data_IF_755744530848
#
_entry.id   IF_755744530848
#
_cell.length_a   1.000
_cell.length_b   1.000
_cell.length_c   1.000
_cell.angle_alpha   90.00
_cell.angle_beta   90.00
_cell.angle_gamma   90.00
#
_symmetry.space_group_name_H-M   'P 1'
#
loop_
_entity.id
_entity.type
_entity.pdbx_description
1 polymer ?
2 non-polymer ?
3 non-polymer ?
4 non-polymer ?
5 water ?
#
# COMPACT_ATOMS: atom_id res chain seq x y z
N UNK A 3 10.20 -9.75 -17.32
CA UNK A 3 9.48 -8.68 -16.64
C UNK A 3 8.33 -9.23 -15.79
N UNK A 4 8.49 -9.21 -14.48
CA UNK A 4 7.45 -9.73 -13.59
C UNK A 4 6.21 -8.83 -13.62
N UNK A 5 5.03 -9.45 -13.58
CA UNK A 5 3.80 -8.68 -13.41
C UNK A 5 3.22 -9.01 -12.05
N UNK A 6 3.14 -7.98 -11.21
CA UNK A 6 2.89 -8.14 -9.78
C UNK A 6 1.77 -7.23 -9.29
N UNK A 7 0.83 -7.77 -8.53
CA UNK A 7 -0.11 -6.95 -7.76
C UNK A 7 0.62 -6.65 -6.45
N UNK A 8 1.20 -5.46 -6.31
CA UNK A 8 2.05 -5.19 -5.14
C UNK A 8 1.30 -4.99 -3.80
N UNK A 9 -0.03 -5.00 -3.79
CA UNK A 9 -0.73 -4.77 -2.52
C UNK A 9 -2.09 -5.46 -2.47
N UNK A 10 -2.21 -6.55 -1.72
CA UNK A 10 -3.52 -7.17 -1.49
C UNK A 10 -3.60 -7.79 -0.09
N UNK A 11 -4.80 -8.20 0.32
CA UNK A 11 -4.94 -8.79 1.64
C UNK A 11 -5.52 -10.19 1.58
N UNK A 12 -5.31 -10.97 2.66
CA UNK A 12 -6.02 -12.24 2.83
C UNK A 12 -6.54 -12.26 4.25
N UNK A 13 -7.64 -12.98 4.46
CA UNK A 13 -8.14 -13.19 5.82
C UNK A 13 -9.18 -14.30 5.94
N UNK A 14 -9.19 -14.96 7.09
CA UNK A 14 -10.35 -15.71 7.51
C UNK A 14 -11.09 -14.73 8.42
N UNK A 15 -12.29 -14.32 8.00
CA UNK A 15 -12.97 -13.22 8.67
C UNK A 15 -13.45 -13.59 10.06
N UNK A 16 -13.19 -12.70 11.01
CA UNK A 16 -13.79 -12.77 12.34
C UNK A 16 -13.97 -11.32 12.78
N UNK A 17 -15.21 -10.92 13.09
CA UNK A 17 -15.52 -9.50 13.23
C UNK A 17 -14.57 -8.76 14.17
N UNK A 18 -14.39 -9.29 15.38
CA UNK A 18 -13.56 -8.62 16.41
C UNK A 18 -12.10 -8.42 16.01
N UNK A 19 -11.62 -9.22 15.06
CA UNK A 19 -10.21 -9.16 14.66
C UNK A 19 -9.94 -8.10 13.56
N UNK A 20 -11.01 -7.60 12.92
CA UNK A 20 -10.87 -6.61 11.86
C UNK A 20 -11.80 -5.42 12.13
N UNK A 21 -11.40 -4.53 13.07
CA UNK A 21 -12.26 -3.46 13.56
C UNK A 21 -12.53 -2.44 12.46
N UNK A 22 -11.64 -2.39 11.46
CA UNK A 22 -11.81 -1.43 10.37
C UNK A 22 -12.91 -1.86 9.40
N UNK A 23 -13.35 -3.11 9.48
CA UNK A 23 -14.51 -3.54 8.67
C UNK A 23 -15.74 -3.28 9.53
N UNK A 24 -16.49 -2.24 9.18
CA UNK A 24 -17.60 -1.79 10.00
C UNK A 24 -18.94 -1.82 9.30
N UNK A 25 -19.86 -0.97 9.79
CA UNK A 25 -21.22 -0.87 9.22
C UNK A 25 -21.19 -0.55 7.73
N UNK A 26 -21.92 -1.35 6.95
CA UNK A 26 -22.05 -1.10 5.52
C UNK A 26 -20.96 -1.73 4.68
N UNK A 27 -20.11 -2.56 5.29
CA UNK A 27 -19.01 -3.16 4.55
C UNK A 27 -19.19 -4.66 4.48
N UNK A 28 -20.45 -5.09 4.44
CA UNK A 28 -20.80 -6.50 4.40
C UNK A 28 -20.06 -7.35 3.38
N UNK A 29 -19.65 -6.75 2.26
CA UNK A 29 -18.99 -7.53 1.22
C UNK A 29 -17.65 -8.12 1.74
N UNK A 30 -17.03 -7.44 2.71
CA UNK A 30 -15.72 -7.86 3.21
C UNK A 30 -15.84 -8.86 4.36
N UNK A 31 -17.05 -8.95 4.93
CA UNK A 31 -17.26 -9.79 6.10
C UNK A 31 -17.39 -11.27 5.74
N UNK A 32 -16.37 -11.80 5.05
CA UNK A 32 -16.29 -13.21 4.66
C UNK A 32 -14.82 -13.56 4.37
N UNK A 33 -14.51 -14.84 4.19
CA UNK A 33 -13.12 -15.23 3.91
C UNK A 33 -12.67 -14.79 2.52
N UNK A 34 -11.44 -14.30 2.44
CA UNK A 34 -10.77 -14.09 1.16
C UNK A 34 -9.39 -14.73 1.20
N UNK A 35 -9.21 -15.78 0.40
CA UNK A 35 -8.03 -16.64 0.45
C UNK A 35 -7.40 -16.70 -0.95
N UNK A 36 -6.16 -17.23 -1.07
CA UNK A 36 -5.48 -17.18 -2.38
C UNK A 36 -6.25 -17.80 -3.54
N UNK A 37 -7.15 -18.72 -3.26
CA UNK A 37 -7.89 -19.40 -4.31
C UNK A 37 -8.91 -18.49 -5.01
N UNK A 38 -9.44 -17.53 -4.26
CA UNK A 38 -10.34 -16.53 -4.81
C UNK A 38 -9.56 -15.48 -5.61
N UNK A 39 -8.30 -15.24 -5.23
CA UNK A 39 -7.52 -14.18 -5.85
C UNK A 39 -6.97 -14.62 -7.19
N UNK A 40 -6.61 -15.90 -7.29
CA UNK A 40 -5.96 -16.44 -8.50
C UNK A 40 -6.64 -16.10 -9.85
N UNK A 41 -7.94 -16.43 -10.00
CA UNK A 41 -8.60 -16.16 -11.30
C UNK A 41 -8.59 -14.68 -11.63
N UNK A 42 -8.71 -13.84 -10.59
CA UNK A 42 -8.73 -12.38 -10.76
C UNK A 42 -7.39 -11.89 -11.34
N UNK A 43 -6.28 -12.43 -10.83
CA UNK A 43 -4.97 -12.06 -11.36
C UNK A 43 -4.76 -12.68 -12.73
N UNK A 44 -5.35 -13.86 -12.93
CA UNK A 44 -5.16 -14.56 -14.19
C UNK A 44 -5.70 -13.68 -15.31
N UNK A 45 -6.92 -13.17 -15.11
CA UNK A 45 -7.57 -12.31 -16.10
C UNK A 45 -6.77 -11.06 -16.44
N UNK A 46 -5.89 -10.62 -15.53
CA UNK A 46 -5.09 -9.42 -15.77
C UNK A 46 -3.67 -9.78 -16.17
N UNK A 47 -3.43 -11.08 -16.32
CA UNK A 47 -2.11 -11.61 -16.66
C UNK A 47 -1.06 -11.19 -15.63
N UNK A 48 -1.50 -11.06 -14.38
CA UNK A 48 -0.59 -10.83 -13.27
C UNK A 48 -0.11 -12.17 -12.74
N UNK A 49 1.19 -12.28 -12.49
CA UNK A 49 1.81 -13.54 -12.14
C UNK A 49 1.84 -13.86 -10.66
N UNK A 50 2.01 -12.85 -9.82
CA UNK A 50 2.09 -13.09 -8.38
C UNK A 50 1.71 -11.81 -7.63
N UNK A 51 1.40 -11.94 -6.34
CA UNK A 51 1.01 -10.76 -5.59
C UNK A 51 1.85 -10.61 -4.35
N UNK A 52 1.67 -9.47 -3.68
CA UNK A 52 2.30 -9.24 -2.40
C UNK A 52 1.21 -9.07 -1.36
N UNK A 53 1.18 -9.98 -0.38
CA UNK A 53 0.18 -9.98 0.67
C UNK A 53 0.63 -9.09 1.83
N UNK A 54 -0.24 -8.19 2.24
CA UNK A 54 0.08 -7.17 3.25
C UNK A 54 -0.76 -7.40 4.50
N UNK A 55 -0.14 -7.28 5.67
CA UNK A 55 -0.84 -7.44 6.94
C UNK A 55 -2.14 -6.65 6.96
N UNK A 56 -3.24 -7.29 7.39
CA UNK A 56 -4.53 -6.61 7.39
C UNK A 56 -4.99 -6.34 8.81
N UNK A 57 -4.18 -6.78 9.76
CA UNK A 57 -4.44 -6.52 11.18
C UNK A 57 -3.13 -6.54 11.95
N UNK A 58 -3.15 -5.96 13.15
CA UNK A 58 -1.96 -5.94 14.00
C UNK A 58 -1.84 -7.26 14.76
N UNK A 59 -0.61 -7.71 14.99
CA UNK A 59 -0.39 -9.00 15.61
C UNK A 59 0.60 -9.85 14.83
N UNK A 60 1.51 -10.49 15.56
CA UNK A 60 2.50 -11.36 14.95
C UNK A 60 1.85 -12.54 14.25
N UNK A 61 0.65 -12.91 14.71
CA UNK A 61 -0.06 -14.05 14.13
C UNK A 61 -0.54 -13.77 12.71
N UNK A 62 -0.80 -12.51 12.40
CA UNK A 62 -1.12 -12.12 11.02
C UNK A 62 0.10 -12.40 10.14
N UNK A 63 1.28 -12.06 10.64
CA UNK A 63 2.51 -12.39 9.91
C UNK A 63 2.63 -13.90 9.71
N UNK A 64 2.44 -14.65 10.79
CA UNK A 64 2.46 -16.12 10.71
C UNK A 64 1.46 -16.62 9.67
N UNK A 65 0.22 -16.10 9.75
CA UNK A 65 -0.83 -16.45 8.79
C UNK A 65 -0.40 -16.20 7.35
N UNK A 66 0.05 -14.98 7.04
CA UNK A 66 0.40 -14.66 5.65
C UNK A 66 1.58 -15.50 5.15
N UNK A 67 2.56 -15.74 6.02
CA UNK A 67 3.73 -16.50 5.59
C UNK A 67 3.35 -17.97 5.40
N UNK A 68 2.34 -18.43 6.13
CA UNK A 68 1.86 -19.79 5.95
C UNK A 68 1.20 -19.94 4.58
N UNK A 69 0.30 -19.01 4.27
CA UNK A 69 -0.33 -18.97 2.95
C UNK A 69 0.71 -18.94 1.85
N UNK A 70 1.79 -18.21 2.11
CA UNK A 70 2.78 -17.90 1.09
C UNK A 70 3.86 -18.97 0.96
N UNK A 71 4.12 -19.68 2.05
CA UNK A 71 5.26 -20.58 2.20
C UNK A 71 5.62 -21.31 0.92
N UNK A 72 4.61 -21.89 0.28
CA UNK A 72 4.85 -22.77 -0.86
C UNK A 72 3.89 -22.50 -2.02
N UNK A 73 3.45 -21.24 -2.11
CA UNK A 73 2.53 -20.78 -3.15
C UNK A 73 3.26 -19.79 -4.06
N UNK A 74 3.55 -20.20 -5.29
CA UNK A 74 4.35 -19.38 -6.19
C UNK A 74 3.68 -18.06 -6.58
N UNK A 75 2.35 -18.02 -6.53
CA UNK A 75 1.59 -16.82 -6.89
C UNK A 75 1.58 -15.76 -5.77
N UNK A 76 2.27 -16.05 -4.68
CA UNK A 76 2.49 -15.04 -3.66
C UNK A 76 3.99 -14.80 -3.58
N UNK A 77 4.43 -13.63 -4.02
CA UNK A 77 5.86 -13.41 -4.22
C UNK A 77 6.56 -12.91 -2.97
N UNK A 78 5.82 -12.19 -2.12
CA UNK A 78 6.36 -11.66 -0.88
C UNK A 78 5.23 -11.37 0.09
N UNK A 79 5.59 -11.11 1.34
CA UNK A 79 4.62 -10.77 2.38
C UNK A 79 5.13 -9.51 3.06
N UNK A 80 4.22 -8.58 3.38
CA UNK A 80 4.56 -7.42 4.19
C UNK A 80 3.90 -7.67 5.54
N UNK A 81 4.68 -7.99 6.56
CA UNK A 81 4.10 -8.45 7.80
C UNK A 81 3.89 -7.37 8.85
N UNK A 82 3.64 -7.82 10.09
CA UNK A 82 3.47 -6.95 11.23
C UNK A 82 4.32 -7.44 12.39
N UNK A 83 5.07 -6.51 13.00
CA UNK A 83 5.76 -6.77 14.26
C UNK A 83 5.60 -5.55 15.15
N UNK A 84 5.78 -5.70 16.46
CA UNK A 84 5.92 -4.52 17.31
C UNK A 84 7.35 -3.97 17.14
N UNK A 85 7.49 -2.90 16.35
CA UNK A 85 8.82 -2.35 16.01
C UNK A 85 9.50 -1.61 17.17
N UNK A 86 8.75 -1.39 18.25
CA UNK A 86 9.27 -0.70 19.42
C UNK A 86 9.86 -1.68 20.44
N UNK A 87 9.60 -2.97 20.26
CA UNK A 87 10.07 -3.97 21.20
C UNK A 87 11.56 -4.26 21.01
N UNK A 88 12.33 -4.22 22.10
CA UNK A 88 13.76 -4.54 22.10
C UNK A 88 14.06 -5.95 21.56
N UNK A 89 13.04 -6.81 21.60
CA UNK A 89 13.19 -8.20 21.15
C UNK A 89 12.98 -8.32 19.64
N UNK A 90 12.86 -7.18 18.97
CA UNK A 90 12.51 -7.15 17.56
C UNK A 90 13.40 -8.05 16.73
N UNK A 91 14.71 -7.94 16.95
CA UNK A 91 15.65 -8.74 16.16
C UNK A 91 15.43 -10.25 16.30
N UNK A 92 15.19 -10.70 17.53
CA UNK A 92 15.02 -12.13 17.78
C UNK A 92 13.71 -12.65 17.19
N UNK A 93 12.68 -11.81 17.24
CA UNK A 93 11.38 -12.20 16.72
C UNK A 93 11.36 -12.28 15.20
N UNK A 94 12.13 -11.41 14.55
CA UNK A 94 12.13 -11.37 13.08
C UNK A 94 12.94 -12.55 12.56
N UNK A 95 13.89 -12.98 13.38
CA UNK A 95 14.72 -14.15 13.05
C UNK A 95 13.85 -15.38 12.80
N UNK A 96 12.73 -15.49 13.51
CA UNK A 96 11.76 -16.56 13.29
C UNK A 96 11.27 -16.63 11.83
N UNK A 97 11.35 -15.51 11.11
CA UNK A 97 10.86 -15.46 9.72
C UNK A 97 11.99 -15.56 8.70
N UNK A 98 13.21 -15.80 9.17
CA UNK A 98 14.35 -15.95 8.26
C UNK A 98 14.08 -17.01 7.20
N UNK A 99 14.54 -16.75 5.98
CA UNK A 99 14.37 -17.71 4.91
C UNK A 99 13.04 -17.59 4.17
N UNK A 100 12.08 -16.88 4.76
CA UNK A 100 10.74 -16.81 4.19
C UNK A 100 10.59 -15.72 3.14
N UNK A 101 9.35 -15.51 2.70
CA UNK A 101 9.07 -14.50 1.68
C UNK A 101 8.80 -13.14 2.31
N UNK A 102 9.01 -13.02 3.62
CA UNK A 102 8.88 -11.72 4.29
C UNK A 102 9.85 -10.73 3.64
N UNK A 103 9.33 -9.61 3.17
CA UNK A 103 10.18 -8.61 2.52
C UNK A 103 10.04 -7.24 3.15
N UNK A 104 9.05 -7.07 4.01
CA UNK A 104 8.82 -5.77 4.61
C UNK A 104 7.84 -5.79 5.76
N UNK A 105 7.60 -4.62 6.35
CA UNK A 105 6.65 -4.50 7.43
C UNK A 105 5.73 -3.31 7.26
N UNK A 106 4.61 -3.31 7.98
CA UNK A 106 3.74 -2.14 7.94
C UNK A 106 3.05 -1.99 9.29
N UNK A 107 2.96 -0.75 9.76
CA UNK A 107 2.13 -0.47 10.92
C UNK A 107 0.96 0.40 10.44
N UNK A 108 -0.19 0.26 11.08
CA UNK A 108 -1.34 1.04 10.66
C UNK A 108 -1.31 2.41 11.32
N UNK A 109 -0.34 3.23 10.90
CA UNK A 109 -0.14 4.57 11.46
C UNK A 109 -1.39 5.43 11.42
N UNK A 110 -2.19 5.26 10.36
CA UNK A 110 -3.37 6.08 10.15
C UNK A 110 -4.33 6.07 11.34
N UNK A 111 -4.32 4.97 12.10
CA UNK A 111 -5.26 4.81 13.22
C UNK A 111 -4.68 5.32 14.55
N UNK A 112 -3.41 5.73 14.54
CA UNK A 112 -2.80 6.33 15.73
C UNK A 112 -3.37 7.72 16.02
N UNK A 113 -3.47 8.07 17.30
CA UNK A 113 -4.02 9.36 17.72
C UNK A 113 -3.06 10.52 17.49
N UNK A 114 -1.78 10.28 17.71
CA UNK A 114 -0.74 11.26 17.40
C UNK A 114 0.29 10.60 16.49
N UNK A 115 0.06 10.63 15.19
CA UNK A 115 0.96 9.96 14.25
C UNK A 115 2.38 10.47 14.40
N UNK A 116 2.54 11.79 14.51
CA UNK A 116 3.85 12.41 14.60
C UNK A 116 4.59 12.02 15.88
N UNK A 117 3.87 11.99 17.01
CA UNK A 117 4.48 11.55 18.25
C UNK A 117 4.87 10.08 18.15
N UNK A 118 4.05 9.32 17.42
CA UNK A 118 4.25 7.88 17.27
C UNK A 118 5.51 7.57 16.45
N UNK A 119 5.66 8.21 15.29
CA UNK A 119 6.81 7.95 14.42
C UNK A 119 8.11 8.53 14.98
N UNK A 120 8.00 9.67 15.66
CA UNK A 120 9.16 10.29 16.30
C UNK A 120 9.61 9.56 17.58
N UNK A 121 8.78 8.63 18.07
CA UNK A 121 9.13 7.85 19.27
C UNK A 121 10.48 7.14 19.11
N UNK A 122 11.31 7.24 20.16
CA UNK A 122 12.68 6.76 20.06
C UNK A 122 12.77 5.23 19.90
N UNK A 123 11.88 4.50 20.55
CA UNK A 123 11.87 3.04 20.40
C UNK A 123 11.42 2.62 18.99
N UNK A 124 10.32 3.20 18.49
CA UNK A 124 9.85 2.91 17.13
C UNK A 124 10.94 3.26 16.11
N UNK A 125 11.57 4.42 16.29
CA UNK A 125 12.65 4.85 15.41
C UNK A 125 13.76 3.81 15.37
N UNK A 126 14.20 3.38 16.55
CA UNK A 126 15.21 2.32 16.65
C UNK A 126 14.79 1.06 15.87
N UNK A 127 13.52 0.67 15.99
CA UNK A 127 13.02 -0.47 15.26
C UNK A 127 13.05 -0.30 13.74
N UNK A 128 12.61 0.87 13.27
CA UNK A 128 12.61 1.09 11.82
C UNK A 128 14.04 1.14 11.28
N UNK A 129 14.95 1.71 12.08
CA UNK A 129 16.36 1.76 11.69
C UNK A 129 16.92 0.35 11.56
N UNK A 130 16.52 -0.55 12.45
CA UNK A 130 16.94 -1.94 12.37
C UNK A 130 16.38 -2.61 11.11
N UNK A 131 15.08 -2.41 10.84
CA UNK A 131 14.49 -2.90 9.60
C UNK A 131 15.32 -2.49 8.37
N UNK A 132 15.68 -1.22 8.31
CA UNK A 132 16.36 -0.70 7.14
C UNK A 132 17.79 -1.23 7.06
N UNK A 133 18.44 -1.33 8.21
CA UNK A 133 19.78 -1.91 8.28
C UNK A 133 19.76 -3.36 7.79
N UNK A 134 18.59 -3.99 7.81
CA UNK A 134 18.47 -5.38 7.36
C UNK A 134 17.69 -5.55 6.07
N UNK A 135 17.53 -4.45 5.33
CA UNK A 135 16.92 -4.46 3.99
C UNK A 135 15.45 -4.90 3.99
N UNK A 136 14.75 -4.63 5.10
CA UNK A 136 13.32 -4.76 5.11
C UNK A 136 12.67 -3.46 4.66
N UNK A 137 11.74 -3.55 3.70
CA UNK A 137 10.95 -2.38 3.30
C UNK A 137 10.02 -2.00 4.46
N UNK A 138 9.59 -0.74 4.51
CA UNK A 138 8.51 -0.33 5.43
C UNK A 138 7.40 0.39 4.66
N UNK A 139 6.16 -0.13 4.73
CA UNK A 139 5.03 0.53 4.09
C UNK A 139 4.44 1.63 4.97
N UNK A 140 4.29 2.81 4.39
CA UNK A 140 3.74 3.96 5.10
C UNK A 140 2.26 4.07 4.80
N UNK A 141 1.43 3.83 5.81
CA UNK A 141 -0.03 3.91 5.64
C UNK A 141 -0.59 5.07 6.48
N UNK A 142 -0.98 6.15 5.80
CA UNK A 142 -1.53 7.33 6.47
C UNK A 142 -2.66 7.97 5.68
N UNK A 143 -3.54 8.68 6.38
CA UNK A 143 -4.49 9.54 5.69
C UNK A 143 -3.76 10.77 5.15
N UNK A 144 -4.35 11.39 4.13
CA UNK A 144 -3.74 12.54 3.46
C UNK A 144 -3.32 13.65 4.44
N UNK A 145 -4.20 13.92 5.41
CA UNK A 145 -3.94 14.92 6.43
C UNK A 145 -2.73 14.59 7.30
N UNK A 146 -2.39 13.31 7.37
CA UNK A 146 -1.26 12.87 8.20
C UNK A 146 0.09 12.89 7.48
N UNK A 147 0.09 13.21 6.19
CA UNK A 147 1.36 13.27 5.45
C UNK A 147 2.42 14.17 6.07
N UNK A 148 2.06 15.39 6.51
CA UNK A 148 3.14 16.20 7.10
C UNK A 148 3.67 15.58 8.40
N UNK A 149 2.84 14.79 9.08
CA UNK A 149 3.25 14.12 10.31
C UNK A 149 4.32 13.05 10.08
N UNK A 150 4.41 12.50 8.87
CA UNK A 150 5.43 11.49 8.62
C UNK A 150 6.58 12.00 7.77
N UNK A 151 6.57 13.30 7.43
CA UNK A 151 7.63 13.83 6.57
C UNK A 151 9.00 13.68 7.23
N UNK A 152 9.13 14.16 8.46
CA UNK A 152 10.44 14.07 9.12
C UNK A 152 10.87 12.61 9.30
N UNK A 153 9.90 11.76 9.65
CA UNK A 153 10.13 10.33 9.77
C UNK A 153 10.66 9.71 8.47
N UNK A 154 10.14 10.13 7.33
CA UNK A 154 10.60 9.53 6.07
C UNK A 154 11.97 10.05 5.68
N UNK A 155 12.22 11.32 5.96
CA UNK A 155 13.53 11.90 5.66
C UNK A 155 14.62 11.27 6.52
N UNK A 156 14.27 11.03 7.79
CA UNK A 156 15.19 10.42 8.74
C UNK A 156 15.56 8.97 8.37
N UNK A 157 14.58 8.19 7.95
CA UNK A 157 14.83 6.78 7.66
C UNK A 157 15.09 6.52 6.18
N UNK A 158 16.34 6.78 5.77
CA UNK A 158 16.69 6.77 4.35
C UNK A 158 17.69 5.68 3.94
N UNK A 159 17.82 4.64 4.76
CA UNK A 159 18.78 3.55 4.48
C UNK A 159 18.24 2.48 3.52
N UNK A 160 16.92 2.50 3.29
CA UNK A 160 16.28 1.51 2.44
C UNK A 160 14.89 2.03 2.06
N UNK A 161 14.19 1.32 1.16
CA UNK A 161 12.92 1.80 0.59
C UNK A 161 11.78 2.00 1.59
N UNK A 162 11.10 3.13 1.48
CA UNK A 162 9.81 3.34 2.14
C UNK A 162 8.75 3.40 1.05
N UNK A 163 7.66 2.67 1.22
CA UNK A 163 6.62 2.64 0.19
C UNK A 163 5.41 3.42 0.69
N UNK A 164 5.00 4.47 -0.04
CA UNK A 164 3.82 5.21 0.36
C UNK A 164 2.59 4.46 -0.10
N UNK A 165 1.83 3.91 0.84
CA UNK A 165 0.60 3.17 0.50
C UNK A 165 -0.51 4.03 -0.06
N UNK A 166 -1.18 3.53 -1.11
CA UNK A 166 -2.40 4.17 -1.63
C UNK A 166 -2.21 5.63 -2.06
N UNK A 167 -1.06 5.93 -2.64
CA UNK A 167 -0.70 7.31 -2.96
C UNK A 167 -0.98 8.33 -1.85
N UNK A 168 -1.01 7.87 -0.60
CA UNK A 168 -1.16 8.80 0.51
C UNK A 168 -2.61 9.20 0.68
N UNK A 169 -3.50 8.42 0.07
CA UNK A 169 -4.94 8.58 0.26
C UNK A 169 -5.49 10.01 0.10
N UNK A 170 -5.51 10.51 -1.14
CA UNK A 170 -6.12 11.82 -1.38
C UNK A 170 -7.58 11.79 -0.99
N UNK A 171 -8.12 12.90 -0.48
CA UNK A 171 -9.52 12.93 -0.06
C UNK A 171 -10.43 13.05 -1.29
N UNK A 172 -10.45 12.00 -2.10
CA UNK A 172 -11.21 12.01 -3.36
C UNK A 172 -12.69 12.40 -3.19
N UNK A 173 -13.28 12.08 -2.05
CA UNK A 173 -14.69 12.37 -1.83
C UNK A 173 -14.91 13.86 -1.65
N UNK A 174 -13.82 14.60 -1.49
CA UNK A 174 -13.90 16.04 -1.15
C UNK A 174 -13.56 16.93 -2.34
N UNK A 175 -13.09 16.33 -3.43
CA UNK A 175 -12.54 17.10 -4.55
C UNK A 175 -13.50 18.13 -5.12
N UNK A 176 -14.80 17.88 -5.03
CA UNK A 176 -15.76 18.84 -5.52
C UNK A 176 -16.34 19.80 -4.45
N UNK A 177 -16.27 19.41 -3.17
CA UNK A 177 -16.70 20.26 -2.06
C UNK A 177 -15.58 21.21 -1.66
N UNK A 178 -14.37 20.67 -1.66
CA UNK A 178 -13.19 21.35 -1.14
C UNK A 178 -12.19 21.52 -2.27
N UNK A 179 -12.06 22.74 -2.76
CA UNK A 179 -11.16 23.01 -3.88
C UNK A 179 -9.70 23.13 -3.45
N UNK A 180 -9.40 22.76 -2.19
CA UNK A 180 -8.03 22.74 -1.69
C UNK A 180 -7.55 21.32 -1.50
N UNK A 181 -8.49 20.37 -1.52
CA UNK A 181 -8.17 18.96 -1.24
C UNK A 181 -7.10 18.41 -2.15
N UNK A 182 -7.24 18.61 -3.46
CA UNK A 182 -6.24 18.09 -4.40
C UNK A 182 -4.90 18.80 -4.24
N UNK A 183 -4.93 20.12 -4.05
CA UNK A 183 -3.70 20.92 -3.97
C UNK A 183 -2.93 20.65 -2.69
N UNK A 184 -3.64 20.57 -1.57
CA UNK A 184 -3.05 20.23 -0.27
C UNK A 184 -2.32 18.88 -0.34
N UNK A 185 -3.00 17.85 -0.84
CA UNK A 185 -2.42 16.52 -0.95
C UNK A 185 -1.24 16.50 -1.93
N UNK A 186 -1.38 17.22 -3.05
CA UNK A 186 -0.34 17.28 -4.06
C UNK A 186 0.94 17.86 -3.47
N UNK A 187 0.79 18.94 -2.72
CA UNK A 187 1.93 19.59 -2.08
C UNK A 187 2.65 18.64 -1.11
N UNK A 188 1.87 17.90 -0.32
CA UNK A 188 2.46 16.96 0.64
C UNK A 188 3.09 15.80 -0.10
N UNK A 189 2.41 15.31 -1.14
CA UNK A 189 2.92 14.21 -1.94
C UNK A 189 4.28 14.58 -2.53
N UNK A 190 4.35 15.80 -3.08
CA UNK A 190 5.58 16.27 -3.68
C UNK A 190 6.71 16.39 -2.67
N UNK A 191 6.37 16.77 -1.45
CA UNK A 191 7.39 16.93 -0.43
C UNK A 191 8.04 15.58 -0.08
N UNK A 192 7.23 14.52 -0.12
CA UNK A 192 7.69 13.17 0.17
C UNK A 192 8.43 12.60 -1.01
N UNK A 193 7.90 12.87 -2.21
CA UNK A 193 8.45 12.29 -3.44
C UNK A 193 9.84 12.85 -3.70
N UNK A 194 10.15 13.99 -3.10
CA UNK A 194 11.49 14.58 -3.23
C UNK A 194 12.58 13.71 -2.59
N UNK A 195 12.17 12.82 -1.68
CA UNK A 195 13.09 11.87 -1.05
C UNK A 195 13.27 10.67 -1.98
N UNK A 196 14.52 10.42 -2.41
CA UNK A 196 14.77 9.36 -3.41
C UNK A 196 14.44 7.94 -2.92
N UNK A 197 14.43 7.70 -1.62
CA UNK A 197 14.20 6.35 -1.10
C UNK A 197 12.71 6.04 -0.87
N UNK A 198 11.84 6.98 -1.20
CA UNK A 198 10.39 6.80 -1.07
C UNK A 198 9.78 6.50 -2.44
N UNK A 199 9.02 5.42 -2.54
CA UNK A 199 8.26 5.12 -3.75
C UNK A 199 6.78 5.09 -3.45
N UNK A 200 5.96 4.99 -4.50
CA UNK A 200 4.54 5.22 -4.37
C UNK A 200 3.71 4.04 -4.88
N UNK A 201 2.77 3.55 -4.06
CA UNK A 201 1.80 2.59 -4.55
C UNK A 201 0.56 3.29 -5.13
N UNK A 202 0.19 2.88 -6.34
CA UNK A 202 -1.04 3.33 -6.97
C UNK A 202 -2.11 2.26 -6.77
N UNK A 203 -2.85 2.39 -5.68
CA UNK A 203 -3.77 1.36 -5.24
C UNK A 203 -4.68 2.03 -4.21
N UNK A 204 -5.80 1.41 -3.89
CA UNK A 204 -6.66 1.94 -2.84
C UNK A 204 -7.27 3.29 -3.15
N UNK A 205 -7.46 3.61 -4.44
CA UNK A 205 -8.03 4.92 -4.77
C UNK A 205 -9.54 4.85 -4.88
N UNK A 206 -10.06 3.77 -5.49
CA UNK A 206 -11.51 3.66 -5.61
C UNK A 206 -12.22 3.79 -4.26
N UNK A 207 -11.56 3.38 -3.17
CA UNK A 207 -12.19 3.40 -1.86
C UNK A 207 -12.03 4.71 -1.08
N UNK A 208 -11.23 5.63 -1.59
CA UNK A 208 -11.23 7.01 -1.05
C UNK A 208 -12.35 7.84 -1.66
N UNK A 209 -12.92 7.36 -2.76
CA UNK A 209 -14.08 8.04 -3.34
C UNK A 209 -15.28 7.68 -2.46
N UNK A 210 -16.42 8.31 -2.70
CA UNK A 210 -17.60 8.01 -1.89
C UNK A 210 -18.27 6.72 -2.36
N UNK A 211 -17.69 5.58 -1.99
CA UNK A 211 -18.17 4.28 -2.47
C UNK A 211 -19.55 3.91 -1.94
N UNK A 212 -19.96 4.49 -0.80
CA UNK A 212 -21.26 4.16 -0.22
C UNK A 212 -22.42 4.60 -1.10
N UNK A 213 -22.21 5.69 -1.85
CA UNK A 213 -23.22 6.18 -2.80
C UNK A 213 -23.04 5.49 -4.15
N UNK A 214 -21.81 5.07 -4.43
CA UNK A 214 -21.50 4.38 -5.68
C UNK A 214 -20.54 5.23 -6.49
N UNK A 215 -19.49 4.61 -7.02
CA UNK A 215 -18.51 5.30 -7.87
C UNK A 215 -19.19 5.92 -9.10
N UNK A 216 -18.79 7.14 -9.46
CA UNK A 216 -19.35 7.79 -10.65
C UNK A 216 -18.22 8.21 -11.60
N UNK A 217 -18.58 8.65 -12.80
CA UNK A 217 -17.59 8.98 -13.81
C UNK A 217 -16.67 10.08 -13.30
N UNK A 218 -17.24 11.01 -12.53
CA UNK A 218 -16.45 12.09 -11.94
C UNK A 218 -15.38 11.54 -10.99
N UNK A 219 -15.71 10.52 -10.23
CA UNK A 219 -14.70 9.87 -9.39
C UNK A 219 -13.53 9.33 -10.23
N UNK A 220 -13.83 8.69 -11.36
CA UNK A 220 -12.75 8.14 -12.19
C UNK A 220 -11.86 9.26 -12.73
N UNK A 221 -12.45 10.41 -13.03
CA UNK A 221 -11.68 11.55 -13.54
C UNK A 221 -10.74 12.07 -12.46
N UNK A 222 -11.27 12.23 -11.23
CA UNK A 222 -10.44 12.65 -10.10
C UNK A 222 -9.31 11.67 -9.87
N UNK A 223 -9.62 10.39 -9.96
CA UNK A 223 -8.56 9.38 -9.77
C UNK A 223 -7.46 9.59 -10.82
N UNK A 224 -7.83 9.88 -12.08
CA UNK A 224 -6.80 10.13 -13.08
C UNK A 224 -5.97 11.36 -12.75
N UNK A 225 -6.57 12.35 -12.10
CA UNK A 225 -5.82 13.55 -11.71
C UNK A 225 -4.81 13.18 -10.64
N UNK A 226 -5.17 12.25 -9.76
CA UNK A 226 -4.24 11.79 -8.72
C UNK A 226 -3.12 10.95 -9.31
N UNK A 227 -3.46 10.11 -10.29
CA UNK A 227 -2.47 9.29 -10.97
C UNK A 227 -1.48 10.19 -11.70
N UNK A 228 -2.00 11.18 -12.43
CA UNK A 228 -1.15 12.18 -13.07
C UNK A 228 -0.22 12.89 -12.05
N UNK A 229 -0.74 13.30 -10.89
CA UNK A 229 0.07 14.02 -9.91
C UNK A 229 1.16 13.10 -9.31
N UNK A 230 0.81 11.83 -9.09
CA UNK A 230 1.74 10.83 -8.60
C UNK A 230 2.88 10.67 -9.61
N UNK A 231 2.52 10.53 -10.89
CA UNK A 231 3.50 10.38 -11.97
C UNK A 231 4.48 11.56 -11.98
N UNK A 232 3.93 12.77 -11.97
CA UNK A 232 4.73 14.00 -12.01
C UNK A 232 5.70 14.09 -10.82
N UNK A 233 5.18 13.81 -9.63
CA UNK A 233 5.98 13.91 -8.40
C UNK A 233 7.01 12.78 -8.25
N UNK A 234 6.59 11.55 -8.52
CA UNK A 234 7.51 10.43 -8.27
C UNK A 234 8.36 10.03 -9.46
N UNK A 235 7.80 10.19 -10.66
CA UNK A 235 8.45 9.69 -11.87
C UNK A 235 7.99 8.28 -12.12
N UNK A 236 8.07 7.84 -13.39
CA UNK A 236 7.49 6.55 -13.78
C UNK A 236 8.18 5.34 -13.16
N UNK A 237 9.42 5.49 -12.68
CA UNK A 237 10.15 4.36 -12.11
C UNK A 237 9.88 4.13 -10.63
N UNK A 238 9.01 4.94 -10.02
CA UNK A 238 8.72 4.83 -8.59
C UNK A 238 7.23 4.65 -8.33
N UNK A 239 6.51 4.20 -9.36
CA UNK A 239 5.09 3.90 -9.25
C UNK A 239 4.89 2.39 -9.26
N UNK A 240 3.98 1.91 -8.43
CA UNK A 240 3.80 0.48 -8.24
C UNK A 240 2.29 0.23 -8.25
N UNK A 241 1.81 -0.61 -9.18
CA UNK A 241 0.41 -1.03 -9.16
C UNK A 241 0.11 -1.94 -7.98
N UNK A 242 -1.06 -1.73 -7.36
CA UNK A 242 -1.61 -2.68 -6.41
C UNK A 242 -3.13 -2.65 -6.48
N UNK A 243 -3.78 -3.78 -6.19
CA UNK A 243 -5.24 -3.80 -6.34
C UNK A 243 -5.96 -3.32 -5.07
N UNK A 244 -5.32 -3.54 -3.93
CA UNK A 244 -5.93 -3.45 -2.61
C UNK A 244 -7.15 -4.38 -2.48
N UNK A 245 -7.17 -5.45 -3.27
CA UNK A 245 -8.16 -6.51 -3.06
C UNK A 245 -7.91 -7.18 -1.71
N UNK A 246 -8.99 -7.59 -1.02
CA UNK A 246 -10.41 -7.50 -1.37
C UNK A 246 -11.08 -6.19 -0.97
N UNK A 247 -10.36 -5.32 -0.26
CA UNK A 247 -10.93 -4.04 0.18
C UNK A 247 -11.55 -3.21 -0.94
N UNK A 248 -10.97 -3.29 -2.14
CA UNK A 248 -11.45 -2.49 -3.27
C UNK A 248 -12.87 -2.88 -3.67
N UNK A 249 -13.28 -4.09 -3.29
CA UNK A 249 -14.63 -4.60 -3.63
C UNK A 249 -15.75 -3.77 -3.03
N UNK A 250 -15.42 -2.92 -2.07
CA UNK A 250 -16.37 -1.96 -1.56
C UNK A 250 -16.82 -1.05 -2.69
N UNK A 251 -15.94 -0.82 -3.67
CA UNK A 251 -16.20 0.20 -4.69
C UNK A 251 -16.18 -0.33 -6.14
N UNK A 252 -15.38 -1.34 -6.42
CA UNK A 252 -15.20 -1.79 -7.81
C UNK A 252 -14.72 -3.23 -7.88
N UNK A 253 -14.87 -3.87 -9.04
CA UNK A 253 -14.33 -5.21 -9.19
C UNK A 253 -12.82 -5.14 -9.35
N UNK A 254 -12.14 -6.28 -9.20
CA UNK A 254 -10.70 -6.33 -9.43
C UNK A 254 -10.40 -5.89 -10.87
N UNK A 255 -11.22 -6.35 -11.81
CA UNK A 255 -11.05 -6.00 -13.21
C UNK A 255 -11.17 -4.49 -13.44
N UNK A 256 -12.10 -3.86 -12.72
CA UNK A 256 -12.33 -2.42 -12.85
C UNK A 256 -11.15 -1.65 -12.27
N UNK A 257 -10.63 -2.12 -11.14
CA UNK A 257 -9.45 -1.50 -10.54
C UNK A 257 -8.20 -1.56 -11.43
N UNK A 258 -7.95 -2.72 -12.03
CA UNK A 258 -6.80 -2.85 -12.93
C UNK A 258 -7.02 -2.08 -14.24
N UNK A 259 -8.23 -2.14 -14.78
CA UNK A 259 -8.51 -1.51 -16.07
C UNK A 259 -8.33 0.01 -16.04
N UNK A 260 -8.73 0.65 -14.93
CA UNK A 260 -8.63 2.11 -14.91
C UNK A 260 -7.17 2.53 -14.84
N UNK A 261 -6.33 1.74 -14.16
CA UNK A 261 -4.89 2.00 -14.18
C UNK A 261 -4.33 1.69 -15.58
N UNK A 262 -4.81 0.58 -16.17
CA UNK A 262 -4.37 0.19 -17.51
C UNK A 262 -4.67 1.28 -18.54
N UNK A 263 -5.90 1.80 -18.54
CA UNK A 263 -6.29 2.85 -19.48
C UNK A 263 -5.44 4.09 -19.27
N UNK A 264 -5.25 4.47 -18.02
CA UNK A 264 -4.43 5.63 -17.72
C UNK A 264 -3.00 5.42 -18.22
N UNK A 265 -2.42 4.26 -17.92
CA UNK A 265 -1.04 3.95 -18.32
C UNK A 265 -0.81 3.93 -19.83
N UNK A 266 -1.78 3.43 -20.60
CA UNK A 266 -1.62 3.38 -22.06
C UNK A 266 -1.50 4.80 -22.62
N UNK A 267 -2.07 5.75 -21.89
CA UNK A 267 -2.08 7.14 -22.31
C UNK A 267 -0.80 7.89 -21.94
N UNK A 268 -0.29 7.66 -20.72
CA UNK A 268 0.79 8.49 -20.16
C UNK A 268 2.19 7.89 -20.23
N UNK A 269 2.25 6.57 -20.32
CA UNK A 269 3.52 5.87 -20.13
C UNK A 269 4.02 5.12 -21.37
N UNK A 270 5.33 5.09 -21.54
CA UNK A 270 5.93 4.27 -22.57
C UNK A 270 5.85 2.80 -22.15
N UNK A 271 6.19 1.91 -23.07
CA UNK A 271 6.11 0.48 -22.82
C UNK A 271 7.01 0.04 -21.67
N UNK A 272 8.21 0.61 -21.61
CA UNK A 272 9.14 0.23 -20.55
C UNK A 272 8.64 0.75 -19.20
N UNK A 273 8.04 1.94 -19.20
CA UNK A 273 7.50 2.53 -17.98
C UNK A 273 6.30 1.73 -17.47
N UNK A 274 5.47 1.25 -18.38
CA UNK A 274 4.36 0.39 -18.00
C UNK A 274 4.88 -0.88 -17.33
N UNK A 275 5.98 -1.40 -17.87
CA UNK A 275 6.60 -2.61 -17.33
C UNK A 275 7.06 -2.39 -15.89
N UNK A 276 7.60 -1.20 -15.61
CA UNK A 276 7.89 -0.79 -14.23
C UNK A 276 6.61 -0.72 -13.38
N UNK A 277 5.63 0.06 -13.83
CA UNK A 277 4.34 0.18 -13.12
C UNK A 277 3.72 -1.17 -12.76
N UNK A 278 3.74 -2.11 -13.70
CA UNK A 278 3.03 -3.37 -13.49
C UNK A 278 3.85 -4.49 -12.84
N UNK A 279 5.05 -4.20 -12.36
CA UNK A 279 5.75 -5.20 -11.56
C UNK A 279 7.25 -5.00 -11.45
N UNK A 280 7.82 -4.24 -12.39
CA UNK A 280 9.25 -3.98 -12.37
C UNK A 280 9.66 -3.25 -11.11
N UNK A 281 8.91 -2.21 -10.75
CA UNK A 281 9.23 -1.41 -9.56
C UNK A 281 9.05 -2.16 -8.25
N UNK A 282 7.95 -2.92 -8.14
CA UNK A 282 7.72 -3.78 -6.97
C UNK A 282 8.85 -4.80 -6.83
N UNK A 283 9.24 -5.39 -7.96
CA UNK A 283 10.28 -6.40 -7.96
C UNK A 283 11.59 -5.84 -7.42
N UNK A 284 11.98 -4.62 -7.81
CA UNK A 284 13.29 -4.13 -7.37
C UNK A 284 13.24 -3.60 -5.95
N UNK A 285 12.12 -2.97 -5.57
CA UNK A 285 12.01 -2.39 -4.25
C UNK A 285 11.80 -3.44 -3.16
N UNK A 286 11.01 -4.48 -3.46
CA UNK A 286 10.79 -5.54 -2.47
C UNK A 286 11.77 -6.71 -2.63
N UNK A 287 12.76 -6.56 -3.51
CA UNK A 287 13.74 -7.62 -3.78
C UNK A 287 13.08 -8.96 -4.13
N UNK A 288 12.25 -8.96 -5.18
CA UNK A 288 11.60 -10.20 -5.61
C UNK A 288 12.45 -10.95 -6.64
N UNK A 289 12.41 -12.29 -6.57
CA UNK A 289 13.10 -13.12 -7.58
C UNK A 289 12.26 -13.34 -8.83
X LIG B 1 -4.79 -2.38 1.77
X LIG C 1 7.40 -23.75 2.46
X LIG D 1 21.00 -2.33 2.58
X LIG E 1 -3.07 -18.78 -13.26
X LIG F 1 -7.11 7.69 -20.21
X LIG F 1 -7.82 6.71 -19.48
X LIG F 1 -7.95 8.96 -20.24
X LIG F 1 -7.15 10.10 -19.97
X LIG F 1 -8.62 9.11 -21.60
X LIG F 1 -7.67 8.87 -22.63
X LIG G 1 -4.26 -1.11 3.33
X LIG H 1 -6.35 -1.48 3.09
X LIG I 1 -5.87 0.97 3.78
X LIG J 1 -5.81 -1.63 5.20
#
# INVERSE_FOLDING_TARGET
>A
MGALRIDSHQHFWRYRAADYPWIGAGMGVLARDYLPDALHPLMHAQALGASIAVQARAGRDETAFLLELACDEARIAAVVGWEDLRAPQLAERVAEWRGTKLRGFRHQLQDEADVRAFVDDADFARGVAWLQANDYVYDVLVFERQLPDVQAFCARHDAHWLVLDHAGKPALAEFDRDDTALARWRAALRELAALPHVVCKLSGLVTEADWRRGLRASDLRHIEQCLDAALDAFGPQRLMFGSDWPVCLLAASYDEVASLVERWAESRLSAAERSALWGGTAARCYALPEPADARLAENLYFQ
>B hetero
1 ZN ZN
>C hetero
1 ZN ZN
>D hetero
1 ZN ZN
>E hetero
1 ZN ZN
>F hetero
1 GOL C1 O1 C2 O2 C3 O3
>G hetero
1 UNX UNK
>H hetero
1 UNX UNK
>I hetero
1 UNX UNK
>J hetero
1 UNX UNK
#
